data_IF_190536177348
#
_entry.id   IF_190536177348
#
_cell.length_a   1.000
_cell.length_b   1.000
_cell.length_c   1.000
_cell.angle_alpha   90.00
_cell.angle_beta   90.00
_cell.angle_gamma   90.00
#
_symmetry.space_group_name_H-M   'P 1'
#
loop_
_entity.id
_entity.type
_entity.pdbx_description
1 polymer ?
#
# COMPACT_ATOMS: atom_id res chain seq x y z
N UNK A 1 27.65 14.15 37.17
CA UNK A 1 27.26 14.74 35.55
C UNK A 1 27.30 14.12 34.47
N UNK A 2 28.53 13.84 33.95
CA UNK A 2 28.46 13.09 32.85
C UNK A 2 28.13 11.76 32.78
N UNK A 3 27.96 10.84 33.87
CA UNK A 3 27.36 9.81 33.66
C UNK A 3 26.01 9.79 33.24
N UNK A 4 25.06 10.22 33.50
CA UNK A 4 23.77 10.78 33.26
C UNK A 4 23.64 10.98 31.68
N UNK A 5 24.49 11.69 31.49
CA UNK A 5 24.52 11.66 29.80
C UNK A 5 24.61 10.33 29.14
N UNK A 6 25.38 9.45 29.43
CA UNK A 6 26.34 8.41 28.90
C UNK A 6 24.79 7.75 28.99
N UNK A 7 24.02 7.73 30.14
CA UNK A 7 22.81 6.85 30.19
C UNK A 7 22.02 7.42 29.43
N UNK A 8 21.55 8.15 29.10
CA UNK A 8 20.72 8.91 28.00
C UNK A 8 20.83 8.10 26.53
N UNK A 9 22.13 8.77 26.29
CA UNK A 9 23.06 8.77 25.11
C UNK A 9 22.56 6.88 24.62
N UNK A 10 23.12 6.15 25.78
CA UNK A 10 23.03 4.98 25.30
C UNK A 10 21.20 4.14 25.18
N UNK A 11 20.66 5.25 26.23
CA UNK A 11 19.21 4.60 25.91
C UNK A 11 18.43 4.70 24.86
N UNK A 12 19.02 6.05 24.06
CA UNK A 12 18.49 6.88 22.79
C UNK A 12 19.70 5.56 21.51
N UNK A 13 20.69 5.24 21.56
CA UNK A 13 21.14 4.24 20.63
C UNK A 13 20.34 3.36 20.51
N UNK A 14 20.31 2.60 21.69
CA UNK A 14 19.43 1.03 21.65
C UNK A 14 18.13 1.27 21.40
N UNK A 15 17.48 2.43 21.90
CA UNK A 15 15.84 2.74 21.37
C UNK A 15 15.75 2.77 19.49
N UNK A 16 16.59 3.67 19.03
CA UNK A 16 17.24 3.84 17.34
C UNK A 16 17.18 2.73 16.87
N UNK A 17 18.36 1.73 17.60
CA UNK A 17 18.08 0.15 16.60
C UNK A 17 17.12 -0.87 16.70
N UNK A 18 16.49 -0.80 18.15
CA UNK A 18 15.22 -1.62 18.35
C UNK A 18 14.05 -1.29 17.50
N UNK A 19 13.95 -0.15 17.70
CA UNK A 19 13.10 1.02 16.14
C UNK A 19 13.09 0.76 14.66
N UNK A 20 14.23 0.58 14.62
CA UNK A 20 15.08 0.36 13.20
C UNK A 20 14.56 -1.19 12.56
N UNK A 21 14.92 -1.83 13.41
CA UNK A 21 14.94 -3.18 13.46
C UNK A 21 13.52 -4.05 13.32
N UNK A 22 12.58 -3.29 14.27
CA UNK A 22 10.70 -3.76 14.19
C UNK A 22 10.54 -2.74 12.32
N UNK A 23 10.90 -1.67 11.90
CA UNK A 23 10.38 -0.99 11.62
C UNK A 23 9.62 -1.67 10.10
N UNK A 24 11.05 -2.36 9.62
CA UNK A 24 10.63 -2.74 8.02
C UNK A 24 9.72 -4.25 8.58
N UNK A 25 9.53 -5.09 9.91
CA UNK A 25 8.72 -5.90 9.96
C UNK A 25 7.43 -5.12 10.38
N UNK A 26 6.80 -4.33 10.41
CA UNK A 26 5.73 -3.07 10.65
C UNK A 26 4.94 -2.93 9.35
N UNK A 27 6.09 -2.54 8.34
CA UNK A 27 5.87 -2.25 7.03
C UNK A 27 5.60 -3.47 6.33
N UNK A 28 6.16 -4.61 6.64
CA UNK A 28 5.46 -6.22 6.31
C UNK A 28 4.42 -6.28 6.84
N UNK A 29 3.79 -6.43 7.80
CA UNK A 29 2.71 -6.45 8.56
C UNK A 29 1.57 -5.47 7.91
N UNK A 30 2.22 -4.15 7.86
CA UNK A 30 1.61 -3.50 7.12
C UNK A 30 0.45 -3.46 5.88
N UNK A 31 1.36 -3.93 4.76
CA UNK A 31 1.15 -4.62 3.73
C UNK A 31 1.21 -6.11 4.14
N UNK A 32 -0.40 -6.64 4.36
CA UNK A 32 -1.09 -7.40 4.49
C UNK A 32 -1.50 -7.47 2.92
N UNK A 33 -0.74 -7.78 1.78
CA UNK A 33 -1.14 -7.49 0.46
C UNK A 33 -3.03 -7.82 0.50
N UNK A 34 -2.99 -6.46 0.00
CA UNK A 34 -5.08 -7.24 -0.43
C UNK A 34 -4.78 -8.27 -1.65
N UNK A 35 -5.51 -9.44 -1.40
CA UNK A 35 -5.48 -10.65 -2.39
C UNK A 35 -5.35 -10.40 -3.28
N UNK A 36 -4.40 -10.61 -4.62
CA UNK A 36 -4.71 -10.51 -5.71
C UNK A 36 -5.95 -10.48 -6.88
N UNK A 37 -6.01 -10.22 -7.55
CA UNK A 37 -6.91 -10.18 -8.72
C UNK A 37 -7.71 -11.54 -8.84
N UNK A 38 -6.48 -12.24 -9.33
CA UNK A 38 -6.44 -14.05 -8.94
C UNK A 38 -7.08 -14.61 -7.87
N UNK A 39 -6.57 -13.78 -6.93
CA UNK A 39 -6.83 -14.68 -5.52
C UNK A 39 -8.27 -14.46 -4.95
N UNK A 40 -8.57 -13.08 -5.41
CA UNK A 40 -10.17 -12.40 -5.16
C UNK A 40 -11.45 -13.16 -6.12
N UNK A 41 -11.00 -13.76 -7.11
CA UNK A 41 -11.48 -14.17 -8.71
C UNK A 41 -11.53 -15.78 -7.97
N UNK A 42 -10.51 -16.47 -7.69
CA UNK A 42 -10.46 -17.72 -7.07
C UNK A 42 -11.64 -18.23 -6.07
N UNK A 43 -11.48 -17.10 -5.19
CA UNK A 43 -12.33 -17.06 -4.04
C UNK A 43 -13.87 -17.00 -4.30
N UNK A 44 -14.26 -16.04 -5.34
CA UNK A 44 -15.38 -16.43 -6.08
C UNK A 44 -15.80 -17.34 -6.58
N UNK A 45 -14.85 -18.18 -7.04
CA UNK A 45 -15.37 -19.41 -8.00
C UNK A 45 -15.94 -20.56 -6.49
N UNK A 46 -15.26 -20.50 -5.46
CA UNK A 46 -15.29 -21.36 -4.21
C UNK A 46 -16.80 -20.85 -3.87
N UNK A 47 -17.49 -19.10 -3.89
CA UNK A 47 -18.82 -18.93 -3.59
C UNK A 47 -19.78 -19.39 -4.56
N UNK A 48 -19.28 -19.77 -5.59
CA UNK A 48 -20.48 -20.04 -6.59
C UNK A 48 -20.34 -21.32 -6.57
N UNK A 49 -19.27 -22.72 -6.51
CA UNK A 49 -18.99 -24.17 -6.35
C UNK A 49 -20.16 -24.21 -4.91
N UNK A 50 -20.42 -22.86 -3.69
CA UNK A 50 -21.35 -23.75 -2.68
C UNK A 50 -22.95 -23.16 -2.90
N UNK A 51 -23.00 -23.11 -4.19
CA UNK A 51 -24.38 -21.99 -4.66
C UNK A 51 -24.47 -20.59 -3.88
N UNK A 52 -24.23 -20.13 -3.51
CA UNK A 52 -24.29 -18.69 -2.51
C UNK A 52 -24.63 -17.68 -3.18
N UNK A 53 -23.20 -17.36 -4.40
CA UNK A 53 -23.73 -16.65 -5.22
C UNK A 53 -24.18 -17.50 -6.77
N UNK A 54 -24.81 -16.81 -7.30
CA UNK A 54 -25.14 -17.27 -9.03
C UNK A 54 -24.64 -17.11 -10.03
N UNK A 55 -24.32 -17.41 -11.46
CA UNK A 55 -23.59 -17.44 -11.95
C UNK A 55 -23.51 -15.85 -12.63
N UNK A 56 -24.80 -14.79 -12.67
CA UNK A 56 -24.69 -13.94 -12.86
C UNK A 56 -24.15 -12.76 -11.92
N UNK A 57 -24.40 -12.94 -10.65
CA UNK A 57 -23.65 -12.21 -9.58
C UNK A 57 -21.81 -12.46 -9.38
N UNK A 58 -21.61 -13.84 -10.01
CA UNK A 58 -20.14 -13.96 -10.43
C UNK A 58 -19.49 -13.34 -11.43
N UNK A 59 -20.20 -13.42 -12.53
CA UNK A 59 -19.59 -12.71 -13.87
C UNK A 59 -19.81 -10.91 -13.40
N UNK A 60 -20.52 -10.29 -12.73
CA UNK A 60 -20.77 -8.89 -12.06
C UNK A 60 -19.69 -8.71 -11.33
N UNK A 61 -19.23 -9.43 -10.30
CA UNK A 61 -18.15 -9.44 -9.42
C UNK A 61 -17.03 -9.16 -9.69
N UNK A 62 -16.95 -10.55 -10.88
CA UNK A 62 -15.48 -10.85 -11.58
C UNK A 62 -15.24 -9.78 -12.49
N UNK A 63 -16.29 -8.73 -12.88
CA UNK A 63 -15.90 -7.80 -14.08
C UNK A 63 -15.72 -6.52 -13.22
N UNK A 64 -16.10 -6.44 -11.93
CA UNK A 64 -15.90 -5.58 -10.89
C UNK A 64 -14.29 -5.89 -10.63
N UNK A 65 -13.78 -7.36 -10.40
CA UNK A 65 -12.30 -6.72 -9.68
C UNK A 65 -11.66 -6.80 -10.73
N UNK A 66 -11.34 -7.40 -11.63
CA UNK A 66 -10.82 -7.14 -13.44
C UNK A 66 -10.79 -5.99 -13.29
N UNK A 67 -11.90 -4.51 -13.33
CA UNK A 67 -11.38 -3.41 -13.42
C UNK A 67 -11.25 -2.59 -12.44
N UNK A 68 -11.02 -3.07 -11.39
CA UNK A 68 -10.46 -2.10 -9.95
C UNK A 68 -8.80 -2.98 -9.91
N UNK A 69 -8.66 -3.98 -10.41
CA UNK A 69 -7.70 -4.41 -11.07
C UNK A 69 -6.64 -3.76 -11.84
N UNK A 70 -7.01 -3.10 -12.84
CA UNK A 70 -6.57 -2.54 -14.23
C UNK A 70 -6.85 -0.99 -13.44
N UNK A 71 -8.00 -0.28 -12.84
CA UNK A 71 -7.55 0.93 -12.28
C UNK A 71 -6.51 1.04 -11.36
N UNK A 72 -6.19 -0.39 -10.25
CA UNK A 72 -4.54 -0.03 -9.57
C UNK A 72 -3.24 0.21 -10.44
N UNK A 73 -3.32 -1.25 -11.27
CA UNK A 73 -2.14 -0.81 -12.09
C UNK A 73 -1.86 0.69 -12.73
N UNK A 74 -2.75 0.56 -12.99
CA UNK A 74 -2.40 2.00 -13.61
C UNK A 74 -2.09 2.86 -12.80
N UNK A 75 -2.91 3.11 -11.76
CA UNK A 75 -1.92 4.09 -10.41
C UNK A 75 -1.07 3.80 -10.14
N UNK A 76 -0.70 2.66 -10.11
CA UNK A 76 1.25 1.71 -9.74
C UNK A 76 2.23 2.82 -10.77
N UNK A 77 1.51 2.83 -11.91
CA UNK A 77 2.06 2.99 -13.10
C UNK A 77 2.38 4.60 -13.59
N UNK A 78 1.64 5.03 -12.86
CA UNK A 78 1.71 6.49 -13.09
C UNK A 78 2.18 7.35 -11.63
N UNK A 79 2.48 6.12 -10.56
CA UNK A 79 3.02 6.63 -9.24
C UNK A 79 4.36 6.29 -9.87
N UNK A 80 5.14 5.18 -10.32
CA UNK A 80 6.63 5.49 -10.98
C UNK A 80 6.86 6.49 -11.72
N UNK A 81 6.04 7.06 -12.90
CA UNK A 81 6.46 8.47 -13.18
C UNK A 81 6.64 9.17 -12.68
N UNK A 82 5.86 9.56 -11.47
CA UNK A 82 6.15 10.44 -10.45
C UNK A 82 7.16 10.62 -9.59
N UNK A 83 7.73 9.30 -9.33
CA UNK A 83 8.64 8.81 -8.51
C UNK A 83 10.20 9.66 -9.47
N UNK A 84 10.30 8.78 -10.90
CA UNK A 84 11.27 8.60 -11.53
C UNK A 84 11.28 10.43 -12.20
N UNK A 85 10.16 11.60 -12.05
CA UNK A 85 10.61 13.27 -11.94
C UNK A 85 10.99 13.49 -10.76
N UNK A 86 10.53 13.02 -9.09
CA UNK A 86 11.42 13.47 -8.30
C UNK A 86 12.59 13.27 -8.66
N UNK A 87 12.98 12.01 -8.71
CA UNK A 87 14.75 11.24 -9.07
C UNK A 87 15.33 12.57 -9.72
N UNK A 88 14.86 13.10 -10.84
CA UNK A 88 15.13 14.22 -11.97
C UNK A 88 15.40 15.50 -11.81
N UNK A 89 15.17 15.79 -10.45
CA UNK A 89 15.56 17.01 -9.75
C UNK A 89 13.97 17.55 -9.44
N UNK A 90 12.78 17.35 -9.72
CA UNK A 90 11.54 17.30 -9.54
C UNK A 90 11.41 18.73 -7.91
N UNK A 91 10.63 19.23 -7.59
CA UNK A 91 10.47 19.75 -6.41
C UNK A 91 9.68 18.49 -5.35
N UNK A 92 10.12 18.54 -4.41
CA UNK A 92 9.45 17.43 -3.07
C UNK A 92 7.91 18.01 -2.87
N UNK A 93 7.92 19.29 -2.60
CA UNK A 93 6.10 19.76 -2.66
C UNK A 93 5.31 19.69 -3.61
N UNK A 94 5.89 19.89 -4.89
CA UNK A 94 5.25 19.46 -6.00
C UNK A 94 4.84 18.22 -6.59
N UNK A 95 5.82 16.95 -5.97
CA UNK A 95 5.87 15.96 -5.69
C UNK A 95 4.22 15.41 -5.40
N UNK A 96 4.59 15.65 -3.90
CA UNK A 96 3.41 15.66 -2.31
C UNK A 96 2.06 16.00 -3.34
N UNK A 97 2.16 17.33 -3.64
CA UNK A 97 0.52 17.68 -4.60
C UNK A 97 0.48 17.01 -5.44
N UNK A 98 0.81 16.89 -6.69
CA UNK A 98 0.90 15.68 -7.44
C UNK A 98 0.21 14.00 -6.97
N UNK A 99 0.98 13.39 -5.75
CA UNK A 99 0.18 12.49 -5.44
C UNK A 99 -0.72 12.28 -4.83
N UNK A 100 -1.26 13.23 -3.71
CA UNK A 100 -2.46 13.75 -3.69
C UNK A 100 -3.67 13.87 -4.48
N UNK A 101 -3.31 14.50 -5.80
CA UNK A 101 -4.11 14.80 -6.90
C UNK A 101 -4.42 12.65 -7.37
N UNK A 102 -3.72 12.26 -7.78
CA UNK A 102 -3.16 11.22 -8.05
C UNK A 102 -3.71 9.94 -7.22
N UNK A 103 -3.86 10.12 -6.08
CA UNK A 103 -4.99 9.65 -4.72
C UNK A 103 -5.93 9.69 -4.98
N UNK A 104 -6.58 10.72 -5.18
CA UNK A 104 -8.12 10.93 -5.30
C UNK A 104 -8.72 10.87 -6.39
N UNK A 105 -7.97 10.90 -7.30
CA UNK A 105 -8.29 10.70 -8.98
C UNK A 105 -8.46 9.13 -8.99
N UNK A 106 -7.66 7.99 -8.05
CA UNK A 106 -8.18 6.33 -8.20
C UNK A 106 -8.97 5.98 -6.87
N UNK A 107 -8.92 6.94 -6.02
CA UNK A 107 -10.16 6.78 -4.70
C UNK A 107 -9.36 6.19 -3.63
N UNK A 108 -8.31 6.02 -3.36
CA UNK A 108 -6.82 5.52 -2.43
C UNK A 108 -7.10 5.86 -1.30
N UNK A 109 -7.56 7.61 -0.91
CA UNK A 109 -7.52 8.08 -0.25
C UNK A 109 -8.04 7.11 1.70
N UNK A 110 -8.57 5.93 1.29
CA UNK A 110 -8.08 5.30 2.80
C UNK A 110 -7.48 4.31 3.62
N UNK A 111 -6.49 3.81 2.08
CA UNK A 111 -5.20 3.20 2.59
C UNK A 111 -4.18 3.90 3.49
N UNK A 112 -4.55 4.22 5.14
CA UNK A 112 -3.41 5.34 6.43
C UNK A 112 -2.46 4.61 6.33
N UNK A 113 -1.16 5.42 5.62
CA UNK A 113 -0.02 4.55 5.78
C UNK A 113 0.69 4.83 7.35
#
# INVERSE_FOLDING_TARGET
MYFLIEIVVMFVIVYFAAYLAVRPLLINLKHQQEPSVEEKISGLEKLREIEIIDQTEFEEMKAQYLNDGKKREKYEEYLDYLYDLKENGYSSKDYMDKIAKLKKHFNVEQQNI
#
